data_IF_438961752070
#
_entry.id   IF_438961752070
#
_cell.length_a   1.000
_cell.length_b   1.000
_cell.length_c   1.000
_cell.angle_alpha   90.00
_cell.angle_beta   90.00
_cell.angle_gamma   90.00
#
_symmetry.space_group_name_H-M   'P 1'
#
loop_
_entity.id
_entity.type
_entity.pdbx_description
1 polymer ?
#
# COMPACT_ATOMS: atom_id res chain seq x y z
N UNK A 1 0.62 22.18 28.06
CA UNK A 1 2.05 22.54 27.18
C UNK A 1 2.41 23.76 26.49
N UNK A 2 0.97 24.56 25.96
CA UNK A 2 1.64 26.08 25.88
C UNK A 2 1.89 26.39 26.70
N UNK A 3 1.22 27.00 28.31
CA UNK A 3 1.57 27.39 29.43
C UNK A 3 2.68 26.83 30.09
N UNK A 4 3.75 25.78 29.25
CA UNK A 4 5.50 25.70 29.49
C UNK A 4 5.51 26.15 28.77
N UNK A 5 5.62 26.35 27.74
CA UNK A 5 6.65 26.99 26.77
C UNK A 5 6.82 28.44 26.71
N UNK A 6 5.97 29.01 26.80
CA UNK A 6 5.74 30.56 27.44
C UNK A 6 6.53 30.94 28.65
N UNK A 7 6.44 29.73 29.49
CA UNK A 7 7.49 30.31 30.71
C UNK A 7 8.23 30.02 30.33
N UNK A 8 9.39 28.77 29.91
CA UNK A 8 10.95 28.47 29.54
C UNK A 8 11.28 29.15 28.39
N UNK A 9 10.27 29.20 27.22
CA UNK A 9 10.45 29.59 26.08
C UNK A 9 10.07 30.97 25.16
N UNK A 10 9.61 32.17 25.86
CA UNK A 10 9.14 33.00 25.14
C UNK A 10 9.44 33.38 23.57
N UNK A 11 10.76 33.02 23.77
CA UNK A 11 11.19 33.56 22.57
C UNK A 11 10.77 33.06 21.14
N UNK A 12 10.06 31.95 21.61
CA UNK A 12 9.81 30.66 20.47
C UNK A 12 8.19 31.15 20.11
N UNK A 13 7.48 32.06 20.56
CA UNK A 13 6.87 32.79 20.35
C UNK A 13 6.76 34.57 19.91
N UNK A 14 7.91 34.87 19.11
CA UNK A 14 8.02 35.31 18.68
C UNK A 14 6.92 35.80 17.01
N UNK A 15 5.94 36.98 16.90
CA UNK A 15 5.29 37.21 15.98
C UNK A 15 6.19 37.33 14.87
N UNK A 16 7.12 37.85 15.20
CA UNK A 16 7.93 38.11 13.29
C UNK A 16 8.43 37.04 12.66
N UNK A 17 8.86 36.07 13.66
CA UNK A 17 9.36 34.85 12.61
C UNK A 17 8.00 33.86 12.30
N UNK A 18 6.98 33.70 12.96
CA UNK A 18 5.58 33.09 12.91
C UNK A 18 5.19 34.02 11.29
N UNK A 19 5.23 34.82 11.36
CA UNK A 19 4.61 35.50 9.99
C UNK A 19 5.70 36.04 8.80
N UNK A 20 6.96 35.55 9.16
CA UNK A 20 7.59 35.73 8.08
C UNK A 20 7.88 34.03 7.74
N UNK A 21 7.66 33.38 8.55
CA UNK A 21 7.72 31.80 7.66
C UNK A 21 6.17 31.75 6.85
N UNK A 22 5.53 31.97 7.56
CA UNK A 22 3.92 32.14 6.41
C UNK A 22 3.98 32.74 5.20
N UNK A 23 4.67 33.75 5.47
CA UNK A 23 4.85 34.55 4.18
C UNK A 23 5.67 34.06 2.88
N UNK A 24 7.21 33.60 3.58
CA UNK A 24 7.47 32.82 2.71
C UNK A 24 7.83 31.21 2.18
N UNK A 25 6.92 31.07 2.82
CA UNK A 25 6.68 29.56 2.81
C UNK A 25 7.40 27.94 3.04
N UNK A 26 8.54 28.43 3.20
CA UNK A 26 10.06 28.04 3.30
C UNK A 26 11.08 28.43 4.57
N UNK A 27 11.58 27.38 5.29
CA UNK A 27 12.44 28.00 6.52
C UNK A 27 13.60 28.73 5.81
N UNK A 28 14.10 28.10 5.13
CA UNK A 28 15.46 27.86 4.49
C UNK A 28 16.03 29.33 3.79
N UNK A 29 14.53 30.06 3.94
CA UNK A 29 14.33 31.65 2.68
C UNK A 29 14.37 32.52 3.59
N UNK A 30 14.06 32.12 4.95
CA UNK A 30 13.56 33.56 6.15
C UNK A 30 15.27 34.06 6.35
N UNK A 31 15.12 34.97 7.35
CA UNK A 31 15.83 35.67 7.94
C UNK A 31 16.52 34.49 9.02
N UNK A 32 18.05 34.48 8.98
CA UNK A 32 18.88 33.56 10.02
C UNK A 32 18.18 33.89 11.76
N UNK A 33 18.01 34.80 12.10
CA UNK A 33 17.60 34.98 13.31
C UNK A 33 15.84 33.95 13.56
N UNK A 34 15.07 34.41 12.28
CA UNK A 34 14.16 33.38 12.40
C UNK A 34 14.37 31.96 11.87
N UNK A 35 15.03 32.01 11.26
CA UNK A 35 15.36 30.19 11.31
C UNK A 35 15.52 29.96 12.37
N UNK A 36 16.61 30.40 13.04
CA UNK A 36 17.26 29.77 14.48
C UNK A 36 16.44 29.35 15.51
N UNK A 37 15.13 30.38 15.46
CA UNK A 37 14.37 30.57 16.54
C UNK A 37 13.02 29.27 16.08
N UNK A 38 12.81 29.09 15.06
CA UNK A 38 12.14 28.32 14.71
C UNK A 38 12.79 26.64 15.00
N UNK A 39 13.95 26.49 14.44
CA UNK A 39 14.30 25.34 14.55
C UNK A 39 14.45 24.57 15.55
N UNK A 40 14.95 25.74 16.64
CA UNK A 40 14.92 25.29 18.66
C UNK A 40 13.93 25.17 18.68
N UNK A 41 12.66 25.52 18.39
CA UNK A 41 11.02 25.04 18.97
C UNK A 41 10.57 24.04 18.30
N UNK A 42 11.18 23.59 16.73
CA UNK A 42 10.83 22.53 16.24
C UNK A 42 11.93 21.32 17.19
N UNK A 43 13.02 21.26 17.09
CA UNK A 43 14.14 20.37 17.44
C UNK A 43 13.72 19.87 19.07
N UNK A 44 13.40 21.32 20.23
CA UNK A 44 12.74 20.68 21.53
C UNK A 44 11.63 20.18 21.42
N UNK A 45 10.48 20.24 20.60
CA UNK A 45 9.33 19.63 20.31
C UNK A 45 9.04 18.73 19.80
N UNK A 46 9.83 18.18 18.66
CA UNK A 46 10.01 17.04 17.95
C UNK A 46 10.77 15.78 18.59
N UNK A 47 11.95 16.16 19.40
CA UNK A 47 12.87 15.53 20.05
C UNK A 47 11.68 14.45 21.51
N UNK A 48 11.12 15.54 21.65
CA UNK A 48 10.39 15.26 22.98
C UNK A 48 8.99 14.46 22.39
N UNK A 49 8.53 14.33 21.33
CA UNK A 49 7.15 13.79 20.98
C UNK A 49 8.37 11.98 20.53
N UNK A 50 9.50 11.88 19.59
CA UNK A 50 10.09 11.16 19.34
C UNK A 50 10.22 10.44 20.69
N UNK A 51 10.89 10.61 21.37
CA UNK A 51 11.13 10.16 22.74
C UNK A 51 9.56 9.11 23.56
N UNK A 52 8.72 10.39 23.38
CA UNK A 52 7.70 10.51 23.98
C UNK A 52 6.64 8.74 23.43
N UNK A 53 6.91 8.78 22.29
CA UNK A 53 6.32 7.61 21.35
C UNK A 53 7.17 6.50 20.99
N UNK A 54 8.92 6.58 21.41
CA UNK A 54 9.73 5.48 20.86
C UNK A 54 9.11 4.43 21.16
N UNK A 55 8.71 4.28 22.49
CA UNK A 55 8.50 2.57 23.07
C UNK A 55 7.07 2.22 22.24
N UNK A 56 6.60 2.98 21.62
CA UNK A 56 5.76 1.85 20.50
C UNK A 56 6.81 1.23 19.65
N UNK A 57 7.81 1.46 19.14
CA UNK A 57 8.71 0.88 17.72
C UNK A 57 9.74 0.32 18.78
N UNK A 58 10.52 -0.24 17.77
CA UNK A 58 11.80 -1.17 17.90
C UNK A 58 12.66 0.00 17.97
N UNK A 59 12.82 1.18 18.21
CA UNK A 59 13.17 2.09 17.99
C UNK A 59 14.87 2.00 19.30
N UNK A 60 16.24 1.68 19.01
CA UNK A 60 17.16 1.42 20.28
C UNK A 60 16.78 2.94 21.51
N UNK A 61 17.13 2.36 22.62
CA UNK A 61 16.47 3.01 23.69
C UNK A 61 16.85 4.19 23.75
N UNK A 62 18.23 4.74 22.83
CA UNK A 62 18.10 6.00 22.49
C UNK A 62 18.02 6.19 21.15
N UNK A 63 16.42 7.06 20.89
CA UNK A 63 15.96 6.89 19.39
C UNK A 63 16.73 8.24 18.95
N UNK A 64 17.89 8.24 17.49
CA UNK A 64 18.62 8.78 17.09
C UNK A 64 18.11 10.23 17.84
N UNK A 65 19.37 10.83 18.21
CA UNK A 65 18.94 12.49 18.65
C UNK A 65 19.40 13.22 16.83
N UNK A 66 18.04 13.71 16.89
CA UNK A 66 17.67 14.72 15.38
C UNK A 66 18.70 16.03 15.76
N UNK A 67 19.22 16.11 14.79
CA UNK A 67 19.41 17.89 14.49
C UNK A 67 18.40 18.39 14.94
N UNK A 68 18.41 20.05 14.83
CA UNK A 68 17.78 20.72 14.91
C UNK A 68 16.92 21.09 13.19
N UNK A 69 18.19 20.85 12.52
CA UNK A 69 17.80 21.06 11.35
C UNK A 69 17.44 19.86 10.51
N UNK A 70 17.23 18.55 10.78
CA UNK A 70 16.96 17.02 10.43
C UNK A 70 15.27 17.12 10.95
N UNK A 71 14.93 17.82 11.87
CA UNK A 71 13.72 18.01 12.91
C UNK A 71 12.54 18.83 12.36
N UNK A 72 13.34 19.79 12.00
CA UNK A 72 12.73 21.37 11.05
C UNK A 72 12.46 20.19 9.26
N UNK A 73 12.91 20.01 8.81
CA UNK A 73 12.90 19.07 7.69
C UNK A 73 12.07 17.95 7.95
N UNK A 74 11.89 17.81 8.17
CA UNK A 74 10.88 16.32 8.53
C UNK A 74 9.86 17.17 8.77
N UNK A 75 9.73 17.60 9.94
CA UNK A 75 8.14 18.26 10.15
C UNK A 75 7.98 19.14 8.70
N UNK A 76 8.48 20.12 7.92
CA UNK A 76 8.38 20.64 6.66
C UNK A 76 7.97 19.30 5.80
N UNK A 77 8.51 18.23 5.43
CA UNK A 77 8.53 17.51 4.61
C UNK A 77 6.98 16.48 4.48
N UNK A 78 6.35 16.59 5.88
CA UNK A 78 5.71 15.97 6.34
C UNK A 78 4.16 16.73 5.82
N UNK A 79 4.62 18.41 6.19
CA UNK A 79 3.51 19.09 5.74
C UNK A 79 2.88 19.12 4.24
N UNK A 80 4.16 18.86 3.49
CA UNK A 80 4.75 19.31 1.75
C UNK A 80 4.28 17.75 1.01
N UNK A 81 4.67 16.84 1.64
CA UNK A 81 4.70 15.49 0.36
C UNK A 81 3.11 14.64 1.24
N UNK A 82 2.49 14.90 2.23
CA UNK A 82 1.06 14.04 2.11
C UNK A 82 0.34 14.98 1.89
N UNK A 83 0.58 15.85 1.20
CA UNK A 83 -0.72 16.55 0.70
C UNK A 83 -0.48 16.98 -0.97
N UNK A 84 -2.37 16.42 -1.17
CA UNK A 84 -2.69 16.61 -3.12
C UNK A 84 -2.61 18.09 -3.17
N UNK A 85 -2.10 18.86 -3.65
CA UNK A 85 -1.86 20.10 -4.21
C UNK A 85 -2.28 21.25 -2.63
N UNK A 86 -2.45 21.10 -1.60
CA UNK A 86 -3.14 22.20 -0.70
C UNK A 86 -1.72 22.45 0.10
N UNK A 87 -0.98 22.41 -0.04
CA UNK A 87 0.17 22.82 0.91
C UNK A 87 0.09 24.11 1.44
N UNK A 88 -0.17 25.03 0.92
CA UNK A 88 -0.68 26.22 1.54
C UNK A 88 -1.73 26.78 2.56
N UNK A 89 -2.57 25.12 2.81
CA UNK A 89 -3.71 25.45 3.27
C UNK A 89 -3.63 24.54 4.69
N UNK A 90 -1.94 24.25 5.39
CA UNK A 90 -2.02 23.69 6.56
C UNK A 90 -1.71 25.50 7.41
N UNK A 91 -0.54 26.46 6.58
CA UNK A 91 -0.42 27.23 7.09
C UNK A 91 -1.44 28.70 7.91
N UNK A 92 -2.58 28.20 6.69
CA UNK A 92 -3.54 28.97 7.35
C UNK A 92 -4.45 28.82 8.15
N UNK A 93 -4.82 27.45 7.57
CA UNK A 93 -5.24 26.36 9.11
C UNK A 93 -4.48 26.77 10.77
N UNK A 94 -3.22 26.91 10.56
CA UNK A 94 -2.36 26.87 11.90
C UNK A 94 -3.09 28.23 12.27
N UNK A 95 -3.01 29.35 11.22
CA UNK A 95 -3.30 30.97 11.70
C UNK A 95 -4.79 31.06 11.60
N UNK A 96 -5.53 30.52 10.98
CA UNK A 96 -7.02 30.91 11.46
C UNK A 96 -7.90 30.15 12.65
N UNK A 97 -6.61 29.50 13.27
CA UNK A 97 -6.82 29.16 14.39
C UNK A 97 -6.79 29.94 15.76
N UNK A 98 -5.97 31.49 15.32
CA UNK A 98 -5.88 32.58 16.37
C UNK A 98 -7.85 32.94 16.82
N UNK A 99 -8.01 32.73 18.00
CA UNK A 99 -9.37 33.48 18.40
C UNK A 99 -9.16 35.33 18.04
N UNK A 100 -10.23 35.88 17.81
CA UNK A 100 -10.34 36.96 17.32
C UNK A 100 -9.54 37.85 18.58
N UNK A 101 -10.04 37.61 19.59
CA UNK A 101 -9.54 39.06 20.74
C UNK A 101 -8.52 37.95 21.65
N UNK A 102 -7.76 36.97 21.32
CA UNK A 102 -6.52 36.30 21.80
C UNK A 102 -5.74 37.13 22.28
N UNK A 103 -5.16 37.59 23.73
CA UNK A 103 -3.86 38.15 24.22
C UNK A 103 -2.44 37.43 23.87
N UNK A 104 -2.18 36.24 23.23
CA UNK A 104 -1.00 35.76 22.89
C UNK A 104 -1.71 34.82 21.50
N UNK A 105 -1.61 35.36 20.59
CA UNK A 105 -2.18 34.31 19.35
C UNK A 105 -1.36 33.58 19.00
N UNK A 106 0.15 33.83 19.46
CA UNK A 106 1.35 32.37 18.82
C UNK A 106 0.75 31.85 19.75
N UNK A 107 0.71 31.21 20.79
CA UNK A 107 0.14 30.14 21.73
C UNK A 107 -0.53 29.67 20.51
N UNK A 108 -2.24 29.96 20.27
CA UNK A 108 -2.44 29.00 19.09
C UNK A 108 -1.69 28.52 18.09
N UNK A 109 -1.01 29.17 17.46
CA UNK A 109 -0.75 28.95 16.09
C UNK A 109 0.88 27.66 16.56
N UNK A 110 1.54 28.14 17.80
CA UNK A 110 2.47 27.21 18.23
C UNK A 110 2.30 25.70 18.50
N UNK A 111 0.93 25.62 19.54
CA UNK A 111 0.44 24.64 20.05
C UNK A 111 -0.31 23.74 18.90
N UNK A 112 -0.94 24.55 17.96
CA UNK A 112 -1.19 23.98 16.61
C UNK A 112 -0.07 23.44 15.75
N UNK A 113 1.10 23.75 15.92
CA UNK A 113 2.23 23.36 15.05
C UNK A 113 2.65 21.78 15.53
N UNK A 114 2.73 22.09 17.46
CA UNK A 114 2.99 20.86 17.95
C UNK A 114 2.15 19.83 17.28
N UNK A 115 0.79 20.02 17.41
CA UNK A 115 -0.44 18.76 16.77
C UNK A 115 0.19 17.83 15.47
N UNK A 116 0.58 18.89 14.74
CA UNK A 116 1.48 18.24 13.39
C UNK A 116 2.46 17.70 13.70
N UNK A 117 3.66 18.22 14.14
CA UNK A 117 4.53 17.76 15.06
C UNK A 117 4.62 16.24 15.52
N UNK A 118 3.22 15.84 15.90
CA UNK A 118 3.02 14.83 16.96
C UNK A 118 2.59 13.81 15.83
N UNK A 119 1.83 13.98 14.63
CA UNK A 119 1.51 13.41 13.35
C UNK A 119 3.14 12.98 12.67
N UNK A 120 3.77 13.75 12.07
CA UNK A 120 5.15 13.95 11.75
C UNK A 120 5.97 12.83 12.49
N UNK A 121 6.51 13.35 14.04
CA UNK A 121 7.45 12.27 14.88
C UNK A 121 6.66 10.91 14.52
N UNK A 122 5.16 10.42 14.66
CA UNK A 122 4.70 9.12 14.38
C UNK A 122 5.10 8.57 13.31
N UNK A 123 5.29 9.59 12.24
CA UNK A 123 4.99 8.84 10.91
C UNK A 123 7.09 9.01 11.08
N UNK A 124 7.80 9.71 11.25
CA UNK A 124 9.07 9.14 11.02
C UNK A 124 9.29 8.08 11.99
N UNK A 125 9.11 7.70 13.30
CA UNK A 125 9.23 6.61 14.42
C UNK A 125 8.96 5.07 12.82
N UNK A 126 7.19 5.24 12.54
CA UNK A 126 6.78 4.40 11.59
C UNK A 126 7.61 4.07 10.25
N UNK A 127 8.71 5.05 9.51
CA UNK A 127 9.05 4.88 8.57
C UNK A 127 10.62 4.15 8.79
N UNK A 128 10.93 4.61 10.16
CA UNK A 128 12.59 4.32 10.38
C UNK A 128 12.55 3.22 10.83
N UNK A 129 11.59 2.79 11.90
CA UNK A 129 11.73 1.15 12.99
C UNK A 129 10.83 1.02 12.53
N UNK A 130 10.75 -0.40 13.02
CA UNK A 130 9.45 -1.32 12.98
C UNK A 130 8.76 -1.37 14.37
N UNK A 131 7.65 -1.17 14.27
CA UNK A 131 6.49 -1.29 15.42
C UNK A 131 7.29 -2.51 16.80
N UNK A 132 6.98 -1.77 18.03
CA UNK A 132 7.07 -2.85 18.94
C UNK A 132 6.82 -3.83 18.82
N UNK A 133 7.30 -4.97 19.00
CA UNK A 133 7.12 -6.37 18.75
C UNK A 133 7.35 -7.28 17.61
N UNK A 134 7.52 -6.23 16.35
CA UNK A 134 8.23 -7.23 15.30
C UNK A 134 9.59 -7.05 15.60
N UNK A 135 9.86 -8.55 15.50
CA UNK A 135 11.59 -8.94 15.22
C UNK A 135 11.77 -8.92 14.34
N UNK A 136 12.63 -8.68 13.91
CA UNK A 136 13.56 -8.97 12.23
C UNK A 136 13.71 -10.15 12.09
N UNK A 137 13.79 -10.96 11.41
CA UNK A 137 13.75 -12.40 11.23
C UNK A 137 14.85 -12.28 10.54
N UNK A 138 15.91 -11.83 10.06
CA UNK A 138 17.92 -12.03 10.46
C UNK A 138 17.47 -11.55 11.80
N UNK A 139 17.57 -11.08 13.24
CA UNK A 139 18.10 -10.94 14.13
C UNK A 139 18.18 -12.44 14.60
N UNK A 140 19.36 -12.37 15.07
CA UNK A 140 19.99 -13.42 15.90
C UNK A 140 19.02 -13.74 17.25
N UNK A 141 18.75 -15.30 17.20
CA UNK A 141 18.07 -15.61 18.10
C UNK A 141 18.45 -15.70 19.81
N UNK A 142 17.94 -15.51 20.27
CA UNK A 142 18.49 -15.06 21.78
C UNK A 142 18.82 -16.36 22.90
N UNK A 143 19.12 -17.39 22.20
CA UNK A 143 18.88 -18.68 22.66
C UNK A 143 20.25 -19.19 22.70
N UNK A 144 21.30 -19.44 23.76
CA UNK A 144 22.44 -20.19 24.20
C UNK A 144 22.90 -21.33 23.19
N UNK A 145 24.20 -21.24 22.56
CA UNK A 145 24.70 -22.46 21.40
C UNK A 145 24.11 -22.00 20.01
N UNK A 146 22.84 -21.09 19.43
CA UNK A 146 22.60 -20.92 18.41
C UNK A 146 22.66 -19.24 17.60
N UNK A 147 23.95 -19.23 18.32
CA UNK A 147 24.05 -17.35 18.22
C UNK A 147 24.54 -17.11 16.78
N UNK A 148 24.59 -17.92 15.85
CA UNK A 148 24.83 -17.89 14.02
C UNK A 148 22.90 -18.13 13.33
N UNK A 149 22.11 -18.71 14.46
CA UNK A 149 20.77 -18.69 13.79
C UNK A 149 19.70 -17.44 13.85
N UNK A 150 19.19 -17.33 12.88
CA UNK A 150 17.72 -16.22 12.35
C UNK A 150 16.97 -17.19 12.60
N UNK A 151 15.69 -16.04 12.76
CA UNK A 151 14.31 -16.54 12.80
C UNK A 151 14.07 -16.92 11.04
N UNK A 152 14.83 -16.31 9.94
CA UNK A 152 14.94 -16.73 8.90
C UNK A 152 15.09 -18.19 8.97
N UNK A 153 16.08 -19.02 9.33
CA UNK A 153 16.59 -19.75 9.20
C UNK A 153 15.78 -21.17 10.06
N UNK A 154 14.77 -20.60 11.11
CA UNK A 154 13.68 -21.67 11.02
C UNK A 154 12.36 -21.35 10.84
N UNK A 155 12.28 -20.81 9.99
CA UNK A 155 11.05 -20.79 8.53
C UNK A 155 10.71 -21.44 7.83
N UNK A 156 10.03 -22.96 7.55
CA UNK A 156 10.13 -23.64 6.99
C UNK A 156 10.37 -23.10 5.14
N UNK A 157 11.94 -23.57 4.90
CA UNK A 157 12.29 -23.05 3.72
C UNK A 157 10.93 -23.17 2.55
N UNK A 158 10.90 -22.16 1.61
CA UNK A 158 10.09 -21.72 1.09
C UNK A 158 9.73 -22.32 -0.32
N UNK A 159 10.54 -23.86 -0.61
CA UNK A 159 10.19 -24.47 -1.53
C UNK A 159 11.49 -25.10 -1.20
N UNK A 160 11.14 -27.16 -1.04
CA UNK A 160 11.85 -28.12 -1.89
C UNK A 160 12.32 -27.62 -3.11
N UNK A 161 13.72 -27.13 -3.84
CA UNK A 161 13.74 -27.60 -4.72
C UNK A 161 13.56 -28.30 -6.10
N UNK A 162 12.98 -29.72 -5.42
CA UNK A 162 12.54 -30.51 -6.00
C UNK A 162 10.61 -30.17 -6.00
N UNK A 163 9.87 -29.44 -5.19
CA UNK A 163 8.49 -28.89 -5.55
C UNK A 163 8.40 -27.62 -5.90
N UNK A 164 9.59 -26.84 -6.07
CA UNK A 164 9.73 -26.38 -7.39
C UNK A 164 9.97 -26.55 -9.01
N UNK A 165 10.48 -27.65 -9.04
CA UNK A 165 10.95 -28.32 -10.21
C UNK A 165 9.84 -28.52 -10.71
N UNK A 166 8.78 -29.81 -9.85
CA UNK A 166 7.27 -30.13 -10.37
C UNK A 166 6.46 -29.35 -10.41
N UNK A 167 6.50 -27.94 -9.80
CA UNK A 167 5.42 -26.75 -9.83
C UNK A 167 6.18 -26.41 -11.52
N UNK A 168 6.84 -25.98 -11.96
CA UNK A 168 7.28 -25.47 -13.14
C UNK A 168 7.20 -26.64 -14.06
N UNK A 169 6.92 -28.02 -13.88
CA UNK A 169 6.68 -29.31 -14.84
C UNK A 169 5.42 -29.00 -14.90
N UNK A 170 4.36 -28.73 -14.04
CA UNK A 170 2.77 -28.71 -14.34
C UNK A 170 2.60 -27.41 -14.25
N UNK A 171 2.86 -26.20 -14.42
CA UNK A 171 2.89 -25.13 -14.89
C UNK A 171 2.61 -24.88 -16.26
N UNK A 172 4.04 -25.69 -17.24
CA UNK A 172 3.89 -25.90 -18.30
C UNK A 172 3.22 -26.82 -19.21
N UNK A 173 3.19 -28.03 -18.22
CA UNK A 173 1.75 -28.63 -19.04
C UNK A 173 0.24 -28.24 -18.96
N UNK A 174 -0.01 -27.41 -17.79
CA UNK A 174 -0.62 -26.75 -17.59
C UNK A 174 -1.01 -25.13 -19.15
N UNK A 175 -0.01 -25.10 -19.50
CA UNK A 175 -0.08 -23.72 -20.85
C UNK A 175 -0.37 -24.62 -21.63
N UNK A 176 0.04 -25.68 -22.31
CA UNK A 176 -0.18 -26.39 -23.11
C UNK A 176 -1.62 -27.46 -23.34
N UNK A 177 -2.11 -27.42 -22.13
CA UNK A 177 -3.63 -27.48 -21.80
C UNK A 177 -4.79 -26.37 -22.18
N UNK A 178 -4.16 -25.12 -21.89
CA UNK A 178 -4.62 -23.99 -21.71
C UNK A 178 -4.87 -23.73 -23.08
N UNK A 179 -3.40 -24.12 -23.62
CA UNK A 179 -3.61 -23.30 -25.76
C UNK A 179 -4.59 -24.02 -26.26
N UNK A 180 -4.25 -25.34 -26.35
CA UNK A 180 -5.55 -26.35 -26.94
C UNK A 180 -6.54 -26.43 -26.94
N UNK A 181 -7.42 -26.04 -24.94
CA UNK A 181 -8.46 -25.47 -24.88
C UNK A 181 -9.18 -23.94 -25.69
N UNK A 182 -8.31 -23.04 -25.20
CA UNK A 182 -8.05 -21.52 -25.83
C UNK A 182 -8.75 -22.47 -27.37
N UNK A 183 -8.07 -22.61 -28.14
CA UNK A 183 -7.99 -22.68 -29.41
C UNK A 183 -9.56 -23.39 -29.85
N UNK A 184 -9.93 -24.55 -29.01
CA UNK A 184 -11.11 -25.20 -29.30
C UNK A 184 -11.90 -23.93 -28.76
N UNK A 185 -11.80 -23.07 -28.23
CA UNK A 185 -12.96 -22.29 -27.58
C UNK A 185 -13.75 -21.45 -28.96
N UNK A 186 -15.08 -21.31 -28.93
CA UNK A 186 -15.58 -20.28 -29.37
C UNK A 186 -15.91 -18.84 -28.67
N UNK A 187 -16.35 -18.14 -29.30
CA UNK A 187 -15.71 -16.24 -29.07
C UNK A 187 -16.70 -16.12 -28.13
N UNK A 188 -17.95 -17.13 -27.28
CA UNK A 188 -19.26 -16.90 -26.70
C UNK A 188 -18.26 -17.19 -25.58
N UNK A 189 -17.50 -18.69 -25.22
CA UNK A 189 -16.95 -19.35 -24.22
C UNK A 189 -15.67 -18.02 -23.49
N UNK A 190 -15.11 -17.51 -24.66
CA UNK A 190 -13.64 -16.65 -24.11
C UNK A 190 -14.53 -15.65 -24.12
N UNK A 191 -15.41 -15.09 -24.25
CA UNK A 191 -16.38 -13.74 -23.14
C UNK A 191 -16.77 -13.84 -22.00
N UNK A 192 -17.42 -15.01 -21.71
CA UNK A 192 -17.47 -16.03 -20.52
C UNK A 192 -16.48 -15.45 -19.28
N UNK A 193 -15.06 -15.96 -20.06
CA UNK A 193 -14.48 -16.25 -18.95
C UNK A 193 -13.31 -15.03 -18.65
N UNK A 194 -13.48 -14.04 -19.94
CA UNK A 194 -12.86 -13.17 -19.62
C UNK A 194 -14.00 -11.98 -18.35
N UNK A 195 -15.09 -12.06 -19.09
CA UNK A 195 -15.67 -11.53 -17.67
C UNK A 195 -15.37 -11.96 -16.85
N UNK A 196 -15.16 -13.68 -16.27
CA UNK A 196 -15.47 -13.63 -15.12
C UNK A 196 -13.82 -13.87 -14.71
N UNK A 197 -12.76 -13.69 -14.89
CA UNK A 197 -11.60 -13.19 -14.80
C UNK A 197 -11.27 -11.77 -14.19
N UNK A 198 -12.25 -10.79 -14.73
CA UNK A 198 -12.31 -9.49 -14.70
C UNK A 198 -13.00 -9.31 -13.48
N UNK A 199 -13.73 -10.26 -13.06
CA UNK A 199 -15.00 -9.86 -11.90
C UNK A 199 -16.22 -9.44 -12.31
N UNK A 200 -15.95 -9.17 -13.70
CA UNK A 200 -17.64 -8.65 -14.07
C UNK A 200 -18.45 -9.33 -13.75
N UNK A 201 -20.19 -9.50 -13.51
CA UNK A 201 -21.02 -10.01 -12.98
C UNK A 201 -21.78 -10.18 -14.58
N UNK A 202 -22.16 -11.62 -14.65
CA UNK A 202 -22.46 -12.36 -16.10
C UNK A 202 -23.22 -12.06 -16.55
N UNK A 203 -24.37 -11.10 -15.63
CA UNK A 203 -25.97 -10.77 -15.55
C UNK A 203 -25.37 -9.32 -15.91
N UNK A 204 -23.79 -8.95 -16.30
CA UNK A 204 -24.63 -7.21 -16.75
C UNK A 204 -24.80 -7.43 -18.42
N UNK A 205 -25.27 -6.48 -18.77
CA UNK A 205 -25.73 -6.31 -20.27
C UNK A 205 -25.38 -6.13 -21.44
N UNK A 206 -23.76 -6.10 -21.27
CA UNK A 206 -22.47 -5.94 -22.46
C UNK A 206 -21.85 -7.36 -22.28
N UNK A 207 -22.04 -8.07 -21.27
CA UNK A 207 -21.46 -9.45 -20.94
C UNK A 207 -22.61 -10.09 -22.14
N UNK A 208 -23.86 -9.67 -21.73
CA UNK A 208 -24.96 -10.70 -22.53
C UNK A 208 -24.94 -10.52 -23.97
N UNK A 209 -24.69 -9.32 -24.39
CA UNK A 209 -24.72 -8.70 -25.72
C UNK A 209 -23.20 -9.41 -26.47
N UNK A 210 -22.05 -9.15 -26.07
CA UNK A 210 -20.95 -9.54 -26.51
C UNK A 210 -21.08 -10.80 -26.77
N UNK A 211 -21.70 -11.73 -25.33
CA UNK A 211 -21.43 -13.52 -25.39
C UNK A 211 -22.61 -14.32 -25.98
N UNK A 212 -23.89 -13.33 -26.67
CA UNK A 212 -24.76 -13.74 -27.63
C UNK A 212 -26.33 -14.22 -26.61
N UNK A 213 -25.64 -14.49 -25.41
CA UNK A 213 -26.35 -15.40 -24.16
C UNK A 213 -26.79 -14.78 -23.14
N UNK A 214 -27.77 -15.41 -22.29
CA UNK A 214 -28.46 -14.36 -21.07
C UNK A 214 -27.78 -15.08 -20.31
N UNK A 215 -27.77 -14.32 -18.87
CA UNK A 215 -26.61 -14.89 -18.05
C UNK A 215 -27.14 -16.00 -17.56
N UNK A 216 -28.04 -17.25 -17.63
CA UNK A 216 -28.51 -18.21 -17.16
C UNK A 216 -27.76 -19.63 -18.19
N UNK A 217 -27.32 -19.27 -19.52
CA UNK A 217 -27.15 -19.62 -20.44
C UNK A 217 -25.05 -19.78 -20.53
N UNK A 218 -24.79 -18.25 -20.06
CA UNK A 218 -23.77 -18.23 -19.60
C UNK A 218 -22.99 -18.61 -18.40
N UNK A 219 -23.51 -18.98 -17.53
CA UNK A 219 -23.26 -19.57 -16.10
C UNK A 219 -23.30 -21.25 -16.29
N UNK A 220 -24.02 -22.16 -17.14
CA UNK A 220 -24.17 -23.29 -17.96
C UNK A 220 -22.74 -23.30 -18.40
N UNK A 221 -22.51 -22.76 -19.37
CA UNK A 221 -21.89 -22.56 -20.28
C UNK A 221 -19.96 -23.08 -19.55
N UNK A 222 -20.10 -21.72 -18.36
CA UNK A 222 -18.72 -21.70 -17.71
C UNK A 222 -18.58 -22.59 -16.83
N UNK A 223 -19.67 -23.40 -16.69
CA UNK A 223 -19.64 -24.96 -15.80
C UNK A 223 -18.76 -26.01 -16.26
N UNK A 224 -19.49 -25.67 -18.04
CA UNK A 224 -19.31 -27.09 -18.94
C UNK A 224 -17.82 -27.04 -19.63
N UNK A 225 -17.43 -25.70 -19.30
CA UNK A 225 -15.68 -25.35 -19.58
C UNK A 225 -15.54 -26.23 -18.46
N UNK A 226 -15.54 -25.29 -17.32
CA UNK A 226 -14.53 -26.32 -15.83
C UNK A 226 -14.57 -27.78 -16.01
N UNK A 227 -16.14 -28.02 -16.27
CA UNK A 227 -16.15 -29.86 -16.07
C UNK A 227 -15.36 -30.07 -17.39
N UNK A 228 -15.53 -29.58 -18.35
CA UNK A 228 -14.65 -30.17 -20.16
C UNK A 228 -13.22 -30.65 -19.40
N UNK A 229 -12.64 -29.18 -18.71
CA UNK A 229 -10.98 -29.70 -18.89
C UNK A 229 -10.88 -29.96 -17.57
N UNK A 230 -11.57 -30.15 -16.54
CA UNK A 230 -10.99 -31.24 -15.27
C UNK A 230 -11.37 -32.82 -15.85
N UNK A 231 -12.30 -33.31 -17.08
CA UNK A 231 -12.83 -33.95 -17.68
C UNK A 231 -11.27 -34.60 -18.56
N UNK A 232 -11.00 -33.96 -19.24
CA UNK A 232 -10.08 -33.92 -20.86
C UNK A 232 -8.92 -34.36 -19.85
N UNK A 233 -8.38 -33.94 -18.74
CA UNK A 233 -7.11 -33.72 -17.63
C UNK A 233 -7.00 -35.41 -17.37
N UNK A 234 -8.21 -35.41 -16.74
CA UNK A 234 -8.39 -36.82 -15.84
C UNK A 234 -7.88 -38.03 -16.83
N UNK A 235 -8.73 -37.69 -18.45
CA UNK A 235 -8.82 -38.90 -19.12
C UNK A 235 -7.26 -38.90 -19.66
N UNK A 236 -6.26 -37.56 -19.75
CA UNK A 236 -5.19 -37.47 -20.45
C UNK A 236 -3.97 -38.14 -18.96
N UNK A 237 -4.27 -38.20 -17.87
CA UNK A 237 -3.32 -38.36 -16.91
C UNK A 237 -3.78 -39.27 -16.00
N UNK A 238 -4.59 -40.48 -16.25
CA UNK A 238 -4.99 -41.57 -15.38
C UNK A 238 -4.77 -42.10 -14.50
N UNK A 239 -3.04 -42.45 -14.16
CA UNK A 239 -2.62 -42.64 -13.15
C UNK A 239 -2.03 -42.11 -12.35
N UNK A 240 -2.29 -40.50 -12.53
CA UNK A 240 -2.25 -39.26 -11.27
C UNK A 240 -2.83 -39.30 -10.51
N UNK A 241 -2.17 -38.82 -9.55
CA UNK A 241 -3.48 -38.34 -7.79
C UNK A 241 -4.70 -37.18 -7.80
N UNK A 242 -5.98 -37.76 -7.14
CA UNK A 242 -6.88 -36.60 -7.45
C UNK A 242 -6.30 -35.58 -7.01
N UNK A 243 -5.24 -35.31 -6.34
CA UNK A 243 -4.68 -33.84 -5.85
C UNK A 243 -4.08 -32.95 -6.88
N UNK A 244 -2.98 -33.83 -7.68
CA UNK A 244 -2.39 -33.25 -8.59
C UNK A 244 -3.52 -33.08 -9.94
N UNK A 245 -4.54 -33.77 -10.18
CA UNK A 245 -5.18 -33.13 -11.31
C UNK A 245 -6.14 -31.91 -10.96
N UNK A 246 -6.46 -31.85 -9.59
CA UNK A 246 -7.22 -31.24 -9.23
C UNK A 246 -6.14 -29.63 -9.47
N UNK A 247 -4.85 -29.30 -8.85
CA UNK A 247 -4.15 -28.51 -9.15
C UNK A 247 -3.56 -28.61 -10.61
N UNK A 248 -3.68 -29.79 -11.23
CA UNK A 248 -2.97 -28.88 -12.69
C UNK A 248 -4.23 -28.44 -13.55
N UNK A 249 -5.32 -28.83 -12.98
CA UNK A 249 -7.07 -27.81 -13.64
C UNK A 249 -6.70 -26.52 -13.15
N UNK A 250 -6.74 -26.58 -11.90
CA UNK A 250 -6.57 -24.94 -11.11
C UNK A 250 -5.28 -24.26 -12.28
N UNK A 251 -4.30 -24.49 -12.20
CA UNK A 251 -3.42 -23.75 -13.54
C UNK A 251 -3.55 -23.70 -14.72
N UNK A 252 -4.22 -24.95 -15.24
CA UNK A 252 -4.50 -24.69 -16.85
C UNK A 252 -6.14 -23.70 -16.79
N UNK A 253 -6.76 -23.55 -15.96
CA UNK A 253 -7.78 -22.46 -15.96
C UNK A 253 -7.20 -21.10 -15.52
N UNK A 254 -5.94 -20.63 -14.75
CA UNK A 254 -5.16 -19.61 -14.69
C UNK A 254 -4.26 -19.27 -16.19
N UNK A 255 -3.79 -20.21 -17.02
CA UNK A 255 -3.38 -19.73 -18.08
C UNK A 255 -4.15 -19.73 -19.23
N UNK A 256 -5.57 -20.22 -19.11
CA UNK A 256 -6.84 -19.86 -20.11
C UNK A 256 -7.28 -18.69 -19.70
N UNK A 257 -6.94 -18.36 -18.18
CA UNK A 257 -7.52 -16.48 -18.18
C UNK A 257 -6.33 -15.37 -18.76
N UNK A 258 -4.93 -15.95 -18.47
CA UNK A 258 -3.94 -15.25 -18.91
C UNK A 258 -4.56 -15.61 -20.96
N UNK A 259 -4.50 -16.51 -21.62
CA UNK A 259 -4.88 -16.44 -23.05
C UNK A 259 -6.09 -15.66 -23.56
N UNK A 260 -6.79 -15.74 -22.95
CA UNK A 260 -8.28 -15.00 -22.66
C UNK A 260 -8.03 -13.50 -22.88
N UNK A 261 -7.61 -13.03 -21.90
CA UNK A 261 -6.88 -11.40 -21.62
C UNK A 261 -5.79 -11.11 -22.49
N UNK A 262 -4.79 -11.63 -23.15
CA UNK A 262 -4.20 -11.04 -23.98
C UNK A 262 -4.61 -11.15 -25.62
N UNK A 263 -6.40 -12.17 -25.47
CA UNK A 263 -6.91 -12.32 -26.65
C UNK A 263 -7.79 -10.91 -26.95
N UNK A 264 -8.41 -10.75 -25.64
CA UNK A 264 -9.20 -9.14 -25.27
C UNK A 264 -8.65 -8.35 -25.61
N UNK A 265 -7.16 -7.92 -25.69
CA UNK A 265 -6.28 -6.93 -25.89
C UNK A 265 -6.24 -7.03 -27.20
N UNK A 266 -6.02 -7.57 -27.94
CA UNK A 266 -5.94 -7.12 -29.21
C UNK A 266 -7.34 -7.53 -30.04
N UNK A 267 -8.93 -7.60 -29.44
CA UNK A 267 -10.04 -8.23 -30.06
C UNK A 267 -10.92 -6.39 -29.85
N UNK A 268 -10.99 -5.84 -30.78
CA UNK A 268 -11.90 -4.17 -30.59
C UNK A 268 -13.15 -4.25 -30.12
N UNK A 269 -13.81 -5.53 -29.92
CA UNK A 269 -14.76 -5.74 -29.45
C UNK A 269 -15.01 -6.16 -28.11
N UNK A 270 -14.15 -6.43 -27.43
CA UNK A 270 -13.58 -6.04 -26.04
C UNK A 270 -13.22 -5.30 -25.20
N UNK A 271 -13.20 -3.92 -26.09
CA UNK A 271 -12.62 -2.63 -25.43
C UNK A 271 -13.63 -2.06 -24.24
N UNK A 272 -14.69 -2.01 -24.35
CA UNK A 272 -15.35 -1.62 -23.33
C UNK A 272 -15.70 -2.38 -22.01
N UNK A 273 -15.44 -3.65 -22.76
CA UNK A 273 -15.61 -4.78 -20.61
C UNK A 273 -14.36 -4.47 -19.96
N UNK A 274 -13.35 -4.04 -21.50
CA UNK A 274 -11.87 -3.72 -20.13
C UNK A 274 -11.98 -2.67 -19.59
N UNK A 275 -12.73 -1.41 -20.10
CA UNK A 275 -12.85 -0.14 -19.76
C UNK A 275 -13.92 -0.46 -18.49
N UNK A 276 -15.06 -1.22 -18.59
CA UNK A 276 -15.82 -1.44 -17.44
C UNK A 276 -15.24 -2.19 -16.19
N UNK A 277 -14.14 -2.84 -16.50
CA UNK A 277 -13.42 -3.20 -15.55
C UNK A 277 -12.41 -2.35 -14.77
N UNK A 278 -11.90 -1.61 -15.51
CA UNK A 278 -10.95 -0.65 -14.93
C UNK A 278 -11.61 0.31 -13.70
N UNK A 279 -12.92 0.65 -14.55
CA UNK A 279 -13.90 1.37 -13.38
C UNK A 279 -14.61 0.30 -11.90
N UNK A 280 -14.68 -0.63 -12.26
CA UNK A 280 -14.63 -1.15 -10.68
C UNK A 280 -13.86 -1.70 -9.82
N UNK A 281 -11.96 -1.65 -10.36
CA UNK A 281 -11.33 -1.24 -9.48
C UNK A 281 -10.86 0.16 -8.72
N UNK A 282 -11.04 0.84 -9.54
CA UNK A 282 -11.49 2.20 -8.89
C UNK A 282 -12.38 2.10 -8.13
N UNK A 283 -13.29 2.07 -7.74
CA UNK A 283 -14.84 1.90 -7.17
C UNK A 283 -14.51 1.11 -5.92
N UNK A 284 -13.43 0.06 -5.69
CA UNK A 284 -13.67 -0.74 -4.98
C UNK A 284 -12.33 -0.46 -4.09
N UNK A 285 -11.34 0.11 -4.15
CA UNK A 285 -10.05 0.92 -3.68
C UNK A 285 -10.65 1.88 -2.98
N UNK A 286 -11.86 2.70 -2.74
CA UNK A 286 -12.37 3.83 -2.41
C UNK A 286 -13.52 3.65 -1.08
N UNK A 287 -13.84 2.84 -0.53
CA UNK A 287 -14.46 1.96 0.57
C UNK A 287 -14.44 3.17 1.45
#
# INVERSE_FOLDING_TARGET
>A
MAEWTEREHPEWLDVRAWNEWRTICALGLCAPPVQQVLMEFTAFHFQRLVRRYAYRTNAPGEARMLTAGESWHLFETHLTARQTRQGKRYKDWLFARIPADSPAPMRAVAGGAVLLMRDAAREYLAREFAPAGLVSLSSPLPTAGCENLSMEDLLPDTGNPADEVARREYEDLARGHAEEWFAAMGTRERVILLARHLSIPLANPLVEQLAGCRKSKACAALRSLVEGVAFDLRRGYPEDSQESLHFLTVLTLEALNQHVHRWASAEPRCADLLNLAANYEETAAHP
#
